data_IF_034114139745
#
_entry.id   IF_034114139745
#
_cell.length_a   1.000
_cell.length_b   1.000
_cell.length_c   1.000
_cell.angle_alpha   90.00
_cell.angle_beta   90.00
_cell.angle_gamma   90.00
#
_symmetry.space_group_name_H-M   'P 1'
#
loop_
_entity.id
_entity.type
_entity.pdbx_description
1 polymer ?
#
# COMPACT_ATOMS: atom_id res chain seq x y z
N UNK A 1 -46.40 -72.41 -14.28
CA UNK A 1 -45.72 -71.59 -14.55
C UNK A 1 -45.81 -70.12 -13.37
N UNK A 2 -44.51 -69.81 -12.60
CA UNK A 2 -44.92 -68.90 -11.37
C UNK A 2 -43.72 -67.92 -11.75
N UNK A 3 -44.29 -66.89 -12.13
CA UNK A 3 -43.17 -65.52 -12.20
C UNK A 3 -43.23 -65.02 -10.69
N UNK A 4 -41.73 -64.98 -10.99
CA UNK A 4 -40.77 -64.64 -9.14
C UNK A 4 -40.82 -63.27 -9.68
N UNK A 5 -41.16 -62.17 -9.28
CA UNK A 5 -40.57 -61.01 -9.30
C UNK A 5 -39.82 -60.66 -8.35
N UNK A 6 -38.53 -60.36 -8.68
CA UNK A 6 -37.76 -60.11 -7.79
C UNK A 6 -37.80 -58.29 -7.54
N UNK A 7 -38.02 -58.06 -6.09
CA UNK A 7 -38.30 -56.76 -5.73
C UNK A 7 -37.02 -56.03 -5.43
N UNK A 8 -36.70 -55.19 -5.92
CA UNK A 8 -34.85 -54.26 -5.95
C UNK A 8 -35.22 -53.18 -5.00
N UNK A 9 -34.92 -53.17 -3.70
CA UNK A 9 -34.48 -52.32 -2.85
C UNK A 9 -33.16 -51.41 -3.42
N UNK A 10 -33.66 -50.53 -4.01
CA UNK A 10 -32.28 -49.39 -3.90
C UNK A 10 -33.14 -48.10 -2.27
N UNK A 11 -31.72 -48.74 -1.77
CA UNK A 11 -31.33 -47.92 -0.68
C UNK A 11 -30.56 -46.67 -0.92
N UNK A 12 -31.38 -45.59 -1.33
CA UNK A 12 -30.75 -44.07 -1.52
C UNK A 12 -30.30 -43.45 -0.50
N UNK A 13 -29.15 -43.50 -0.15
CA UNK A 13 -28.02 -43.28 1.51
C UNK A 13 -28.03 -41.41 1.03
N UNK A 14 -28.83 -40.92 1.50
CA UNK A 14 -28.60 -39.49 1.59
C UNK A 14 -27.06 -39.47 2.52
N UNK A 15 -25.93 -38.68 2.18
CA UNK A 15 -25.33 -38.36 2.13
C UNK A 15 -25.62 -36.68 3.19
N UNK A 16 -26.28 -36.65 4.06
CA UNK A 16 -26.05 -35.11 4.31
C UNK A 16 -24.62 -34.89 4.65
N UNK A 17 -24.07 -34.07 3.79
CA UNK A 17 -22.68 -33.27 3.90
C UNK A 17 -23.52 -32.05 4.59
N UNK A 18 -22.79 -32.28 5.92
CA UNK A 18 -23.00 -30.80 7.14
C UNK A 18 -21.88 -30.42 6.74
N UNK A 19 -22.12 -28.97 6.10
CA UNK A 19 -20.82 -28.27 5.67
C UNK A 19 -21.16 -27.77 7.07
N UNK A 20 -20.05 -27.89 7.71
CA UNK A 20 -19.48 -26.99 9.25
C UNK A 20 -19.05 -25.94 8.59
N UNK A 21 -19.75 -24.77 8.64
CA UNK A 21 -19.27 -23.65 8.32
C UNK A 21 -18.74 -23.05 9.73
N UNK A 22 -17.56 -23.40 10.36
CA UNK A 22 -16.94 -22.61 11.21
C UNK A 22 -16.73 -21.28 11.22
N UNK A 23 -17.57 -20.59 11.42
CA UNK A 23 -17.55 -19.50 11.91
C UNK A 23 -16.29 -18.61 12.61
N UNK A 24 -14.99 -18.65 11.48
CA UNK A 24 -14.19 -18.02 12.21
C UNK A 24 -14.42 -16.64 13.30
N UNK A 25 -14.41 -17.01 14.08
CA UNK A 25 -14.62 -15.74 15.65
C UNK A 25 -14.17 -14.62 15.01
N UNK A 26 -15.07 -13.41 14.14
CA UNK A 26 -14.19 -12.31 14.31
C UNK A 26 -13.58 -11.55 15.05
N UNK A 27 -12.18 -11.82 15.33
CA UNK A 27 -10.83 -11.41 15.57
C UNK A 27 -11.83 -9.65 16.40
N UNK A 28 -11.79 -9.27 17.27
CA UNK A 28 -12.71 -8.01 18.12
C UNK A 28 -11.34 -7.42 17.81
N UNK A 29 -11.15 -5.64 17.28
CA UNK A 29 -10.38 -5.00 16.83
C UNK A 29 -9.58 -4.52 18.15
N UNK A 30 -10.62 -4.45 19.32
CA UNK A 30 -9.84 -4.37 21.03
C UNK A 30 -8.57 -5.22 21.46
N UNK A 31 -8.86 -6.62 20.87
CA UNK A 31 -8.64 -7.62 21.16
C UNK A 31 -6.83 -7.66 21.22
N UNK A 32 -5.98 -6.61 19.53
CA UNK A 32 -4.95 -6.38 19.11
C UNK A 32 -4.58 -5.29 20.35
N UNK A 33 -5.53 -4.51 21.40
CA UNK A 33 -4.44 -3.97 21.85
C UNK A 33 -3.70 -4.47 23.06
N UNK A 34 -2.83 -3.70 23.58
CA UNK A 34 -1.51 -4.60 24.94
C UNK A 34 -2.18 -4.81 25.88
N UNK A 35 -2.29 -5.67 26.15
CA UNK A 35 -2.79 -6.68 27.41
C UNK A 35 -2.24 -6.34 28.59
N UNK A 36 -0.81 -6.21 28.53
CA UNK A 36 0.17 -6.12 29.30
C UNK A 36 0.68 -4.58 28.71
N UNK A 37 0.80 -3.26 29.63
CA UNK A 37 1.64 -1.99 29.58
C UNK A 37 2.79 -2.18 30.06
N UNK A 38 3.92 -1.29 29.73
CA UNK A 38 5.21 -1.09 30.28
C UNK A 38 5.04 -0.56 31.57
N UNK A 39 6.47 -0.84 32.67
CA UNK A 39 5.83 -0.80 33.89
C UNK A 39 5.45 0.93 33.98
N UNK A 40 4.70 1.27 35.08
CA UNK A 40 3.97 2.44 34.97
C UNK A 40 2.99 3.26 34.20
N UNK A 41 2.78 2.72 33.58
CA UNK A 41 1.78 2.89 32.45
C UNK A 41 0.45 2.37 32.71
N UNK A 42 -0.78 3.37 32.66
CA UNK A 42 -1.78 2.84 32.59
C UNK A 42 -2.91 3.20 31.38
N UNK A 43 -3.95 2.70 30.73
CA UNK A 43 -4.80 3.05 30.36
C UNK A 43 -5.81 3.74 30.63
N UNK A 44 -6.42 5.18 30.37
CA UNK A 44 -7.10 6.16 30.85
C UNK A 44 -8.12 6.51 30.27
N UNK A 45 -8.29 6.27 28.74
CA UNK A 45 -9.60 6.29 27.68
C UNK A 45 -9.55 4.97 26.87
N UNK A 46 -10.92 4.76 26.36
CA UNK A 46 -11.29 4.04 25.68
C UNK A 46 -11.09 2.69 26.07
N UNK A 47 -11.30 1.67 25.22
CA UNK A 47 -11.40 1.51 23.76
C UNK A 47 -12.34 2.17 23.07
N UNK A 48 -12.13 3.21 22.48
CA UNK A 48 -13.24 3.80 21.64
C UNK A 48 -13.29 2.93 19.97
N UNK A 49 -14.36 2.60 19.36
CA UNK A 49 -14.48 2.66 18.29
C UNK A 49 -14.91 3.08 17.02
N UNK A 50 -14.42 3.45 16.68
CA UNK A 50 -14.80 3.84 15.18
C UNK A 50 -15.14 3.20 13.55
N UNK A 51 -16.17 3.72 13.11
CA UNK A 51 -16.49 2.78 11.82
C UNK A 51 -16.88 3.80 10.82
N UNK A 52 -16.98 3.47 9.38
CA UNK A 52 -17.37 3.77 8.45
C UNK A 52 -18.26 5.46 8.78
N UNK A 53 -19.17 5.18 9.45
CA UNK A 53 -20.12 6.34 9.49
C UNK A 53 -19.87 7.11 10.67
N UNK A 54 -18.58 6.79 11.90
CA UNK A 54 -18.05 7.66 12.88
C UNK A 54 -16.79 8.21 12.84
N UNK A 55 -15.77 7.79 11.71
CA UNK A 55 -14.50 8.07 11.75
C UNK A 55 -14.49 9.53 11.55
N UNK A 56 -15.22 10.43 10.85
CA UNK A 56 -14.90 11.59 11.01
C UNK A 56 -14.97 12.33 12.48
N UNK A 57 -15.66 11.67 13.13
CA UNK A 57 -15.58 12.24 14.90
C UNK A 57 -14.18 12.14 15.38
N UNK A 58 -13.51 11.63 15.23
CA UNK A 58 -11.65 10.98 15.50
C UNK A 58 -10.56 12.11 14.44
N UNK A 59 -10.91 11.88 13.27
CA UNK A 59 -9.79 12.28 12.60
C UNK A 59 -10.44 13.01 11.12
N UNK A 60 -11.64 13.84 11.37
CA UNK A 60 -12.55 14.60 10.80
C UNK A 60 -12.13 14.81 9.10
N UNK A 61 -11.49 15.58 8.37
CA UNK A 61 -11.28 15.81 6.79
C UNK A 61 -10.45 14.12 6.73
N UNK A 62 -9.43 13.84 7.34
CA UNK A 62 -8.69 12.93 7.11
C UNK A 62 -9.42 11.69 6.95
N UNK A 63 -10.65 11.73 7.33
CA UNK A 63 -11.30 10.02 7.01
C UNK A 63 -11.71 9.59 5.52
N UNK A 64 -12.08 10.86 4.76
CA UNK A 64 -11.92 10.84 3.33
C UNK A 64 -10.78 9.62 2.76
N UNK A 65 -9.59 10.12 3.36
CA UNK A 65 -8.24 9.07 2.65
C UNK A 65 -8.73 7.68 3.18
N UNK A 66 -8.81 7.51 4.34
CA UNK A 66 -8.68 6.43 5.15
C UNK A 66 -10.43 5.49 4.12
N UNK A 67 -11.48 6.13 4.08
CA UNK A 67 -12.32 5.41 3.51
C UNK A 67 -11.88 5.15 1.46
N UNK A 68 -11.36 6.00 1.04
CA UNK A 68 -10.11 5.29 -0.15
C UNK A 68 -9.48 3.89 -0.59
N UNK A 69 -8.85 3.91 0.83
CA UNK A 69 -7.84 2.86 1.45
C UNK A 69 -8.57 1.94 2.09
N UNK A 70 -9.84 1.60 1.58
CA UNK A 70 -10.97 0.39 2.28
C UNK A 70 -11.14 0.38 3.69
N UNK A 71 -11.00 1.61 4.27
CA UNK A 71 -11.31 1.46 5.54
C UNK A 71 -12.31 0.72 6.40
N UNK A 72 -12.25 -0.15 7.15
CA UNK A 72 -13.59 -0.93 8.10
C UNK A 72 -13.68 -0.38 9.35
N UNK A 73 -12.79 -0.33 10.32
CA UNK A 73 -13.08 0.02 11.30
C UNK A 73 -12.18 0.41 12.04
N UNK A 74 -11.88 1.14 13.49
CA UNK A 74 -10.38 1.29 14.26
C UNK A 74 -10.98 1.24 15.55
N UNK A 75 -9.96 1.00 16.29
CA UNK A 75 -10.08 1.49 18.08
C UNK A 75 -8.87 2.58 18.28
N UNK A 76 -9.52 3.55 19.26
CA UNK A 76 -8.54 4.34 19.68
C UNK A 76 -8.06 4.09 21.36
N UNK A 77 -7.40 4.45 21.63
CA UNK A 77 -6.80 4.46 23.02
C UNK A 77 -6.29 5.58 23.40
N UNK A 78 -5.69 6.50 24.94
CA UNK A 78 -5.26 6.73 25.62
C UNK A 78 -4.61 5.90 26.43
N UNK A 79 -3.03 5.86 26.62
CA UNK A 79 -2.08 5.78 27.93
C UNK A 79 -1.30 6.52 28.05
N UNK A 80 -1.35 6.42 29.61
CA UNK A 80 -0.77 7.78 30.47
C UNK A 80 0.10 7.11 31.36
N UNK A 81 1.34 7.55 31.86
CA UNK A 81 2.16 7.55 32.77
C UNK A 81 1.80 8.05 34.32
N UNK A 82 1.81 7.02 35.08
CA UNK A 82 1.46 7.10 36.46
C UNK A 82 1.97 8.49 37.47
N UNK A 83 3.09 8.24 37.20
CA UNK A 83 4.10 9.20 37.71
C UNK A 83 3.97 10.56 36.82
N UNK A 84 3.73 10.94 35.63
CA UNK A 84 3.62 12.15 35.24
C UNK A 84 2.61 12.05 34.23
N UNK A 85 1.51 12.90 34.50
CA UNK A 85 0.20 12.99 33.76
C UNK A 85 0.18 13.75 32.46
N UNK A 86 1.49 14.27 32.18
CA UNK A 86 1.67 15.10 30.72
C UNK A 86 2.20 13.92 29.86
N UNK A 87 2.79 13.18 29.95
CA UNK A 87 3.46 12.22 29.10
C UNK A 87 2.41 11.07 29.65
N UNK A 88 1.74 11.20 27.97
CA UNK A 88 0.81 10.49 27.04
C UNK A 88 0.98 9.93 25.83
N UNK A 89 0.46 8.64 25.75
CA UNK A 89 0.74 7.97 24.64
C UNK A 89 -0.53 7.55 23.80
N UNK A 90 -1.25 8.36 22.49
CA UNK A 90 -2.36 7.76 21.69
C UNK A 90 -2.01 6.60 20.78
N UNK A 91 -2.66 5.61 20.67
CA UNK A 91 -2.67 4.84 20.24
C UNK A 91 -4.13 4.38 19.25
N UNK A 92 -3.98 4.50 17.81
CA UNK A 92 -5.01 4.31 16.51
C UNK A 92 -4.44 3.23 16.10
N UNK A 93 -5.53 2.20 16.05
CA UNK A 93 -5.71 0.73 15.27
C UNK A 93 -6.77 0.79 14.10
N UNK A 94 -6.39 0.51 12.93
CA UNK A 94 -7.27 0.82 11.74
C UNK A 94 -6.87 -0.62 11.50
N UNK A 95 -8.29 -1.05 11.39
CA UNK A 95 -8.17 -2.60 9.66
C UNK A 95 -9.09 -1.74 8.34
N UNK A 96 -7.94 -2.08 7.23
CA UNK A 96 -8.48 -1.84 6.45
C UNK A 96 -8.58 -2.72 5.18
N UNK A 97 -9.16 -3.63 5.88
CA UNK A 97 -9.56 -4.60 5.11
C UNK A 97 -8.64 -5.72 4.45
N UNK A 98 -7.68 -5.22 3.76
CA UNK A 98 -6.54 -5.89 3.06
C UNK A 98 -5.22 -5.33 3.47
N UNK A 99 -3.86 -6.25 2.94
CA UNK A 99 -2.13 -5.85 3.45
C UNK A 99 -2.31 -4.71 2.13
N UNK A 100 -3.07 -4.69 0.99
CA UNK A 100 -2.49 -3.92 0.07
C UNK A 100 -2.78 -2.03 0.44
N UNK A 101 -4.15 -2.24 1.19
CA UNK A 101 -4.78 -1.50 1.11
C UNK A 101 -4.22 -0.67 3.10
N UNK A 102 -3.71 -1.54 3.69
CA UNK A 102 -2.73 -0.69 4.60
C UNK A 102 -1.81 -0.72 4.63
N UNK A 103 -0.90 -1.22 3.79
CA UNK A 103 0.49 -0.95 3.12
C UNK A 103 0.23 0.24 2.40
N UNK A 104 -1.23 0.50 1.28
CA UNK A 104 -0.99 1.91 0.92
C UNK A 104 -1.52 3.05 1.59
N UNK A 105 -2.49 3.11 2.62
CA UNK A 105 -2.22 4.11 3.71
C UNK A 105 -0.81 4.19 4.53
N UNK A 106 -0.43 3.63 4.92
CA UNK A 106 0.89 3.34 5.64
C UNK A 106 2.11 4.16 4.54
N UNK A 107 2.11 3.65 3.12
CA UNK A 107 2.64 4.89 2.56
C UNK A 107 2.41 6.00 2.44
N UNK A 108 1.27 6.57 2.63
CA UNK A 108 0.65 8.17 2.39
C UNK A 108 1.16 8.75 3.71
N UNK A 109 1.64 8.31 4.75
CA UNK A 109 1.43 9.09 6.09
C UNK A 109 3.47 8.42 6.27
N UNK A 110 3.95 7.55 6.16
CA UNK A 110 5.50 7.57 6.04
C UNK A 110 6.01 9.23 5.01
N UNK A 111 7.06 9.64 6.04
CA UNK A 111 8.10 10.79 5.10
C UNK A 111 9.37 10.64 4.57
N UNK A 112 9.40 9.46 5.33
CA UNK A 112 10.65 8.91 5.10
C UNK A 112 11.56 7.85 5.39
N UNK A 113 13.06 7.01 4.81
CA UNK A 113 13.27 5.64 5.34
C UNK A 113 13.57 5.26 6.99
N UNK A 114 12.99 5.28 8.09
CA UNK A 114 13.34 5.44 9.84
C UNK A 114 12.96 4.22 10.23
N UNK A 115 13.05 2.89 9.82
CA UNK A 115 12.98 1.59 10.20
C UNK A 115 12.75 0.73 11.70
N UNK A 116 11.63 0.97 12.27
CA UNK A 116 11.89 0.36 13.59
C UNK A 116 12.09 -1.04 13.61
N UNK A 117 11.59 -1.74 12.82
CA UNK A 117 11.80 -3.21 12.59
C UNK A 117 10.35 -3.72 13.35
N UNK A 118 9.51 -2.98 12.92
CA UNK A 118 8.21 -3.60 13.54
C UNK A 118 6.95 -4.15 12.64
N UNK A 119 6.11 -4.78 12.73
CA UNK A 119 5.40 -5.27 11.49
C UNK A 119 5.94 -5.50 10.20
N UNK A 120 5.45 -5.65 9.26
CA UNK A 120 5.88 -5.79 7.93
C UNK A 120 6.60 -4.75 7.54
N UNK A 121 6.20 -3.47 7.48
CA UNK A 121 7.32 -2.42 7.64
C UNK A 121 6.76 -1.20 8.70
N UNK A 122 8.05 -0.49 9.19
CA UNK A 122 7.79 1.01 10.37
C UNK A 122 8.19 1.82 9.93
N UNK A 123 7.84 3.22 9.97
CA UNK A 123 8.64 4.49 10.28
C UNK A 123 8.42 4.40 11.73
N UNK A 124 9.20 5.22 12.28
CA UNK A 124 10.00 6.03 13.44
C UNK A 124 10.23 7.12 13.27
N UNK A 125 9.81 8.50 14.42
CA UNK A 125 10.18 9.54 14.80
C UNK A 125 10.45 9.67 16.43
N UNK A 126 10.63 10.66 16.78
CA UNK A 126 11.02 11.73 17.85
C UNK A 126 9.96 10.67 18.88
N UNK A 127 8.53 11.21 18.18
CA UNK A 127 7.55 11.03 19.05
C UNK A 127 6.24 10.05 18.47
N UNK A 128 6.60 9.77 17.04
CA UNK A 128 5.71 9.04 16.76
C UNK A 128 5.97 7.80 16.23
N UNK A 129 5.33 6.37 16.00
CA UNK A 129 5.86 5.01 15.31
C UNK A 129 4.26 4.39 14.24
N UNK A 130 4.85 4.16 13.31
CA UNK A 130 3.54 4.04 12.41
C UNK A 130 4.09 2.69 11.67
N UNK A 131 3.44 1.52 11.78
CA UNK A 131 3.44 0.54 11.39
C UNK A 131 1.97 -0.52 10.62
N UNK A 132 2.51 -1.00 9.77
CA UNK A 132 1.81 -2.10 9.33
C UNK A 132 2.30 -3.56 9.52
N UNK A 133 0.88 -4.16 9.36
CA UNK A 133 0.79 -5.51 9.94
C UNK A 133 -0.24 -6.52 8.90
N UNK A 134 0.30 -7.51 8.12
CA UNK A 134 -1.68 -8.16 7.37
C UNK A 134 -2.40 -7.19 6.79
N UNK A 135 -3.54 -6.94 7.34
CA UNK A 135 -4.69 -6.19 6.99
C UNK A 135 -4.53 -4.13 8.19
N UNK A 136 -3.68 -4.58 9.07
CA UNK A 136 -3.58 -3.10 10.23
C UNK A 136 -2.85 -2.39 9.77
N UNK A 137 -3.05 -1.33 9.49
CA UNK A 137 -2.36 0.12 10.26
C UNK A 137 -2.16 0.20 11.29
N UNK A 138 -1.09 0.97 11.84
CA UNK A 138 -1.24 1.55 13.45
C UNK A 138 -0.32 2.40 13.56
N UNK A 139 -1.06 3.63 14.53
CA UNK A 139 -0.17 5.01 14.88
C UNK A 139 -0.04 4.92 16.02
N UNK A 140 1.21 5.77 16.93
CA UNK A 140 1.54 5.33 18.14
C UNK A 140 1.95 7.14 18.15
N UNK A 141 1.57 7.86 18.92
CA UNK A 141 1.97 9.22 19.12
C UNK A 141 2.55 9.41 20.53
N UNK A 142 3.26 10.07 20.63
CA UNK A 142 4.17 10.31 22.38
C UNK A 142 3.67 11.95 22.47
N UNK A 143 3.51 12.41 23.54
CA UNK A 143 3.64 14.14 24.11
C UNK A 143 5.27 14.13 24.59
N UNK A 144 5.79 12.96 24.71
CA UNK A 144 7.31 13.38 25.58
C UNK A 144 7.97 12.29 24.65
N UNK A 145 9.29 12.36 23.89
CA UNK A 145 10.16 12.24 23.21
C UNK A 145 10.45 10.31 23.68
N UNK A 146 10.46 9.48 23.57
CA UNK A 146 10.74 8.06 23.97
C UNK A 146 10.51 6.75 22.92
N UNK A 147 11.40 7.22 22.01
CA UNK A 147 11.75 6.43 20.57
C UNK A 147 11.65 4.81 21.20
N UNK A 148 12.56 4.42 22.33
CA UNK A 148 12.40 2.78 22.90
C UNK A 148 11.05 2.33 23.44
N UNK A 149 10.64 3.29 24.16
CA UNK A 149 9.15 3.02 24.69
C UNK A 149 7.62 2.50 23.58
N UNK A 150 7.64 3.63 22.52
CA UNK A 150 6.86 3.80 21.31
C UNK A 150 6.99 2.06 20.87
N UNK A 151 8.30 2.04 20.87
CA UNK A 151 9.39 0.57 19.88
C UNK A 151 8.46 -0.79 20.79
N UNK A 152 8.67 -0.85 21.93
CA UNK A 152 8.12 -1.66 23.01
C UNK A 152 7.06 -2.29 22.53
N UNK A 153 5.79 -0.62 22.44
CA UNK A 153 4.46 -0.99 22.64
C UNK A 153 4.15 -1.34 21.22
N UNK A 154 4.90 -1.23 19.97
CA UNK A 154 4.00 -1.53 18.85
C UNK A 154 4.54 -3.02 18.33
N UNK A 155 6.05 -3.56 19.04
CA UNK A 155 5.87 -4.57 19.08
C UNK A 155 5.00 -5.35 19.82
N UNK A 156 4.66 -4.98 21.11
CA UNK A 156 3.81 -5.65 21.86
C UNK A 156 2.24 -5.75 21.04
N UNK A 157 1.69 -4.91 20.18
CA UNK A 157 0.61 -4.92 19.42
C UNK A 157 1.31 -5.66 18.10
N UNK A 158 2.20 -5.46 17.17
CA UNK A 158 2.41 -6.36 16.47
C UNK A 158 2.22 -8.05 16.76
N UNK A 159 2.25 -8.34 17.83
CA UNK A 159 2.70 -10.09 18.54
C UNK A 159 1.73 -9.89 18.78
N UNK A 160 0.51 -9.40 18.80
CA UNK A 160 -0.97 -9.71 18.93
C UNK A 160 -1.95 -9.92 17.43
N UNK A 161 -1.52 -9.11 16.35
CA UNK A 161 -1.89 -9.27 15.32
C UNK A 161 -1.54 -10.92 14.69
N UNK A 162 -2.29 -11.70 14.47
CA UNK A 162 -1.92 -12.91 14.19
C UNK A 162 -2.33 -12.92 12.67
N UNK A 163 -2.40 -11.71 11.73
CA UNK A 163 -2.56 -11.56 9.81
C UNK A 163 -0.92 -11.80 9.85
N UNK A 164 -0.79 -12.78 9.21
CA UNK A 164 0.38 -12.89 8.72
C UNK A 164 0.75 -12.71 7.06
N UNK A 165 -0.60 -11.98 6.05
CA UNK A 165 -0.71 -12.02 4.99
C UNK A 165 0.99 -10.78 4.80
N UNK A 166 1.46 -11.36 3.17
CA UNK A 166 2.63 -10.18 3.18
C UNK A 166 2.57 -9.11 2.64
N UNK A 167 3.52 -8.28 2.38
CA UNK A 167 3.36 -7.19 1.83
C UNK A 167 3.06 -7.66 0.43
N UNK A 168 2.50 -6.51 -0.20
CA UNK A 168 2.05 -6.36 -1.65
C UNK A 168 2.92 -7.19 -2.57
N UNK A 169 2.99 -7.50 -3.84
CA UNK A 169 4.28 -8.32 -4.42
C UNK A 169 4.82 -7.45 -5.66
N UNK A 170 3.51 -6.42 -5.91
CA UNK A 170 4.32 -5.53 -7.05
C UNK A 170 5.26 -4.91 -6.12
N UNK A 171 5.23 -4.58 -4.87
CA UNK A 171 6.57 -3.43 -4.38
C UNK A 171 7.96 -4.67 -4.89
N UNK A 172 7.99 -5.51 -5.04
CA UNK A 172 9.26 -6.17 -5.31
C UNK A 172 9.49 -6.42 -6.85
N UNK A 173 8.72 -5.53 -7.60
CA UNK A 173 9.02 -5.12 -9.05
C UNK A 173 9.56 -3.96 -9.52
N UNK A 174 9.98 -2.89 -8.40
CA UNK A 174 10.57 -1.69 -8.37
C UNK A 174 12.14 -2.55 -8.82
N UNK A 175 12.75 -2.00 -9.37
CA UNK A 175 14.39 -2.17 -9.51
C UNK A 175 14.86 -1.27 -8.43
N UNK A 176 15.84 -1.76 -7.80
CA UNK A 176 16.56 -1.57 -6.63
C UNK A 176 17.49 -0.59 -6.65
N UNK A 177 18.69 -0.35 -8.05
CA UNK A 177 19.68 0.73 -8.27
C UNK A 177 18.93 2.07 -8.67
N UNK A 178 19.25 3.03 -7.76
CA UNK A 178 18.55 4.37 -7.79
C UNK A 178 17.04 4.40 -7.16
N UNK A 179 16.75 3.35 -6.34
CA UNK A 179 15.67 4.02 -6.07
C UNK A 179 15.82 4.74 -4.34
N UNK A 180 14.91 5.61 -4.45
CA UNK A 180 15.04 6.08 -2.68
C UNK A 180 14.11 5.61 -1.90
N UNK A 181 14.97 5.25 -0.92
CA UNK A 181 14.15 4.01 0.09
C UNK A 181 13.00 4.40 0.90
N UNK A 182 12.23 3.96 1.16
CA UNK A 182 11.04 4.52 1.78
C UNK A 182 10.10 5.43 0.95
N UNK A 183 10.10 5.17 -0.83
CA UNK A 183 9.38 6.18 -1.71
C UNK A 183 8.33 5.67 -2.13
N UNK A 184 8.09 4.11 -2.24
CA UNK A 184 7.36 3.26 -3.02
C UNK A 184 5.90 3.65 -1.99
N UNK A 185 4.86 4.25 -3.02
CA UNK A 185 3.77 4.17 -2.57
C UNK A 185 2.74 3.61 -3.31
N UNK A 186 1.77 3.17 -2.95
CA UNK A 186 0.66 3.08 -3.41
C UNK A 186 -0.61 3.84 -3.53
N UNK A 187 -1.20 3.86 -4.68
CA UNK A 187 -2.55 5.24 -4.95
C UNK A 187 -3.78 4.50 -4.93
N UNK A 188 -4.82 4.71 -4.19
CA UNK A 188 -6.15 3.31 -4.63
C UNK A 188 -6.76 4.08 -5.37
N UNK A 189 -6.66 5.39 -5.58
CA UNK A 189 -7.08 6.00 -6.83
C UNK A 189 -6.76 6.84 -7.47
N UNK A 190 -6.35 7.52 -9.27
CA UNK A 190 -5.83 9.00 -9.69
C UNK A 190 -4.45 8.68 -9.51
N UNK A 191 -3.75 7.30 -9.91
CA UNK A 191 -2.45 7.48 -9.68
C UNK A 191 -1.72 8.33 -10.66
N UNK A 192 -0.87 9.18 -10.59
CA UNK A 192 0.34 10.27 -11.60
C UNK A 192 -0.86 11.26 -11.31
N UNK A 193 -2.32 11.32 -10.98
CA UNK A 193 -3.18 12.89 -10.73
C UNK A 193 -3.69 12.47 -12.09
N UNK A 194 -4.30 11.27 -12.79
CA UNK A 194 -5.13 10.63 -13.32
C UNK A 194 -6.29 9.71 -13.17
N UNK A 195 -6.83 9.78 -13.94
CA UNK A 195 -8.61 9.44 -13.44
C UNK A 195 -8.35 7.68 -13.96
N UNK A 196 -8.02 7.69 -15.36
CA UNK A 196 -7.88 7.11 -16.17
C UNK A 196 -6.87 5.98 -16.09
N UNK A 197 -5.79 6.43 -14.49
CA UNK A 197 -4.68 5.28 -14.69
C UNK A 197 -5.28 4.45 -13.35
N UNK A 198 -6.47 5.32 -12.62
CA UNK A 198 -6.89 4.52 -11.34
C UNK A 198 -6.13 4.09 -10.31
N UNK A 199 -5.39 3.14 -10.13
CA UNK A 199 -5.04 2.64 -8.69
C UNK A 199 -3.44 2.17 -9.35
N UNK A 200 -2.57 2.40 -8.60
CA UNK A 200 -0.95 1.85 -8.66
C UNK A 200 -0.32 2.47 -7.59
N UNK A 201 1.13 1.56 -7.93
CA UNK A 201 2.31 1.98 -6.94
C UNK A 201 3.03 3.03 -8.14
N UNK A 202 3.46 4.27 -7.40
CA UNK A 202 4.36 4.98 -7.72
C UNK A 202 5.63 4.87 -6.77
N UNK A 203 7.06 5.37 -7.18
CA UNK A 203 8.40 4.78 -6.58
C UNK A 203 9.32 6.43 -7.10
N UNK A 204 9.95 7.04 -6.38
CA UNK A 204 11.04 7.90 -6.59
C UNK A 204 12.52 7.36 -6.67
N UNK A 205 13.11 7.77 -7.80
CA UNK A 205 14.18 7.37 -7.95
C UNK A 205 15.42 8.55 -8.42
N UNK A 206 16.62 8.22 -8.08
CA UNK A 206 17.45 9.50 -7.83
C UNK A 206 18.70 9.22 -8.68
N UNK A 207 18.42 9.94 -9.92
CA UNK A 207 19.61 10.30 -10.85
C UNK A 207 21.18 11.22 -10.28
N UNK A 208 22.28 10.86 -10.49
CA UNK A 208 23.23 11.57 -10.16
C UNK A 208 23.62 12.20 -11.36
N UNK A 209 23.58 13.52 -11.55
CA UNK A 209 23.49 14.60 -12.62
C UNK A 209 25.22 15.43 -12.43
N UNK A 210 25.75 15.35 -13.64
CA UNK A 210 27.18 16.09 -13.14
C UNK A 210 26.95 17.62 -13.69
N UNK A 211 26.40 18.34 -13.14
CA UNK A 211 26.49 19.41 -13.58
C UNK A 211 27.82 20.00 -13.54
N UNK A 212 28.50 20.79 -15.22
CA UNK A 212 29.61 20.65 -15.11
C UNK A 212 29.87 22.60 -14.65
N UNK A 213 28.78 22.96 -14.56
CA UNK A 213 28.75 24.50 -14.07
C UNK A 213 28.83 24.55 -12.37
N UNK A 214 28.67 23.56 -11.73
CA UNK A 214 28.04 23.46 -10.07
C UNK A 214 29.34 22.41 -9.97
N UNK A 215 30.06 22.70 -8.52
CA UNK A 215 31.26 21.88 -8.05
C UNK A 215 30.51 20.47 -7.18
N UNK A 216 29.33 20.09 -7.38
CA UNK A 216 28.44 18.87 -6.75
C UNK A 216 27.70 18.95 -7.66
N UNK A 217 27.46 17.20 -7.70
CA UNK A 217 26.81 16.67 -8.22
C UNK A 217 25.26 17.02 -7.62
N UNK A 218 24.02 17.03 -8.06
CA UNK A 218 22.99 17.20 -7.74
C UNK A 218 22.53 16.16 -8.04
N UNK A 219 21.49 15.24 -7.02
CA UNK A 219 20.69 14.38 -7.31
C UNK A 219 19.51 14.35 -8.15
N UNK A 220 19.08 13.95 -8.83
CA UNK A 220 17.70 14.52 -9.48
C UNK A 220 16.43 13.46 -9.41
N UNK A 221 15.13 13.72 -8.75
CA UNK A 221 13.97 13.17 -8.51
C UNK A 221 13.50 12.74 -10.29
N UNK A 222 13.45 11.34 -10.30
CA UNK A 222 12.53 11.12 -11.54
C UNK A 222 11.64 9.38 -10.72
N UNK A 223 10.74 9.48 -11.69
CA UNK A 223 9.51 8.23 -10.97
C UNK A 223 9.24 7.40 -11.36
N UNK A 224 9.42 5.91 -11.12
CA UNK A 224 8.55 4.57 -12.01
C UNK A 224 7.04 4.55 -11.34
N UNK A 225 6.38 3.92 -12.10
CA UNK A 225 5.32 3.92 -11.91
C UNK A 225 4.38 2.84 -12.47
N UNK A 226 3.61 1.51 -11.86
CA UNK A 226 3.00 0.82 -12.18
C UNK A 226 1.33 1.19 -11.93
N UNK A 227 0.81 1.23 -13.20
CA UNK A 227 -0.69 1.24 -12.95
C UNK A 227 -1.21 -0.06 -13.12
N UNK A 228 -2.33 -0.83 -12.45
CA UNK A 228 -3.00 -2.04 -12.35
C UNK A 228 -4.41 -2.01 -12.86
N UNK A 229 -4.98 -2.77 -13.76
CA UNK A 229 -6.13 -2.64 -14.29
C UNK A 229 -6.65 -4.26 -13.73
N UNK A 230 -8.10 -4.49 -14.20
CA UNK A 230 -8.52 -5.45 -14.40
C UNK A 230 -8.44 -6.47 -15.64
N UNK A 231 -7.95 -5.76 -16.80
CA UNK A 231 -8.23 -6.80 -17.78
C UNK A 231 -6.93 -6.29 -18.69
N UNK A 232 -6.40 -6.88 -19.31
CA UNK A 232 -5.54 -6.20 -20.46
C UNK A 232 -6.00 -5.36 -21.75
N UNK A 233 -7.25 -5.13 -21.72
CA UNK A 233 -8.07 -4.36 -22.47
C UNK A 233 -7.95 -3.06 -21.32
N UNK A 234 -8.13 -2.90 -20.61
CA UNK A 234 -8.05 -1.96 -19.88
C UNK A 234 -7.16 -0.93 -19.69
N UNK A 235 -6.18 -1.97 -19.56
CA UNK A 235 -4.42 -0.99 -20.03
C UNK A 235 -4.80 -0.63 -21.00
N UNK A 236 -4.87 -1.15 -21.90
CA UNK A 236 -4.73 -0.71 -23.47
C UNK A 236 -5.59 0.78 -24.07
N UNK A 237 -6.49 0.61 -23.20
CA UNK A 237 -7.59 1.95 -23.17
C UNK A 237 -7.30 3.01 -22.33
N UNK A 238 -6.41 2.55 -21.28
CA UNK A 238 -5.58 3.48 -19.98
C UNK A 238 -4.48 4.64 -21.17
N UNK A 239 -3.82 3.46 -21.82
CA UNK A 239 -2.75 3.99 -22.30
C UNK A 239 -2.90 4.64 -24.08
N UNK A 240 -4.02 4.48 -24.55
CA UNK A 240 -4.37 4.97 -25.75
C UNK A 240 -5.24 6.58 -25.19
N UNK A 241 -6.03 6.23 -24.02
CA UNK A 241 -6.19 7.73 -23.28
C UNK A 241 -5.05 8.75 -22.65
N UNK A 242 -4.05 8.31 -22.45
CA UNK A 242 -2.93 9.01 -21.95
C UNK A 242 -2.54 9.67 -23.17
N UNK A 243 -1.96 8.80 -24.63
CA UNK A 243 -1.04 8.93 -25.78
C UNK A 243 -2.13 9.93 -26.52
N UNK A 244 -3.53 10.18 -26.44
CA UNK A 244 -4.24 11.22 -26.50
C UNK A 244 -4.85 12.21 -25.84
N UNK A 245 -4.33 12.35 -24.73
CA UNK A 245 -3.97 13.88 -23.61
C UNK A 245 -2.77 14.26 -24.13
N UNK A 246 -1.73 13.57 -24.43
CA UNK A 246 -0.31 14.30 -24.80
C UNK A 246 -0.01 14.70 -25.87
N UNK A 247 -1.33 13.62 -27.12
CA UNK A 247 -1.37 14.70 -28.05
C UNK A 247 -2.04 15.61 -28.27
N UNK A 248 -2.67 16.16 -27.64
CA UNK A 248 -3.36 17.75 -27.31
C UNK A 248 -2.52 18.20 -26.82
N UNK A 249 -2.19 18.58 -25.51
CA UNK A 249 -1.22 19.05 -24.57
C UNK A 249 -0.18 19.10 -24.37
N UNK A 250 0.68 18.10 -24.65
CA UNK A 250 2.02 17.86 -24.55
C UNK A 250 2.61 17.17 -26.06
N UNK A 251 3.42 16.09 -25.89
CA UNK A 251 4.07 15.87 -26.80
C UNK A 251 3.99 14.16 -26.98
N UNK A 252 3.98 13.39 -28.37
CA UNK A 252 3.75 12.03 -28.78
C UNK A 252 4.63 12.00 -29.52
N UNK A 253 6.10 10.93 -29.26
CA UNK A 253 7.18 10.53 -30.26
C UNK A 253 6.61 9.92 -31.35
N UNK A 254 7.30 10.02 -32.24
CA UNK A 254 6.52 8.72 -33.51
C UNK A 254 7.25 7.53 -33.14
N UNK A 255 8.11 7.19 -32.65
CA UNK A 255 9.47 6.71 -31.99
C UNK A 255 9.49 5.94 -30.79
N UNK A 256 9.13 4.77 -30.97
CA UNK A 256 9.04 4.04 -29.38
C UNK A 256 9.90 2.77 -29.50
N UNK A 257 10.98 3.06 -28.67
CA UNK A 257 11.82 1.61 -28.77
C UNK A 257 11.25 0.51 -29.03
N UNK A 258 11.59 -0.30 -30.11
CA UNK A 258 10.90 -1.56 -30.81
C UNK A 258 10.85 -3.05 -29.44
N UNK A 259 12.07 -2.69 -29.01
CA UNK A 259 12.05 -3.76 -27.49
C UNK A 259 10.79 -3.34 -26.81
N UNK A 260 10.07 -2.34 -26.33
CA UNK A 260 8.84 -2.23 -25.92
C UNK A 260 7.61 -2.28 -26.08
N UNK A 261 8.00 -3.07 -27.54
CA UNK A 261 6.48 -3.45 -28.48
C UNK A 261 5.72 -2.56 -28.95
N UNK A 262 4.71 -2.70 -29.92
CA UNK A 262 3.79 -1.91 -30.16
C UNK A 262 3.27 -0.83 -29.84
N UNK A 263 2.71 -1.61 -28.32
CA UNK A 263 2.11 -0.79 -27.21
C UNK A 263 2.96 0.26 -25.75
N UNK A 264 3.82 0.57 -26.64
CA UNK A 264 4.73 1.88 -25.67
C UNK A 264 4.00 2.96 -26.18
N UNK A 265 4.87 3.91 -25.20
CA UNK A 265 3.96 5.18 -25.47
C UNK A 265 5.33 5.93 -25.02
N UNK A 266 6.13 6.88 -25.71
CA UNK A 266 7.41 7.84 -25.40
C UNK A 266 6.76 9.29 -25.94
N UNK A 267 7.11 10.15 -24.56
CA UNK A 267 6.52 11.71 -25.20
C UNK A 267 6.94 12.51 -23.85
N UNK A 268 6.27 13.87 -24.11
CA UNK A 268 6.20 14.57 -23.12
C UNK A 268 4.81 15.05 -22.40
N UNK A 269 4.92 14.95 -20.98
CA UNK A 269 3.41 15.28 -20.28
C UNK A 269 4.24 16.78 -19.61
N UNK A 270 2.89 17.81 -19.33
CA UNK A 270 2.96 19.24 -19.54
C UNK A 270 2.93 18.93 -17.65
N UNK A 271 2.82 18.38 -17.24
CA UNK A 271 3.10 17.74 -15.60
C UNK A 271 4.04 16.93 -15.10
N UNK A 272 4.50 16.20 -15.87
CA UNK A 272 5.47 14.99 -15.65
C UNK A 272 6.76 15.05 -15.95
N UNK A 273 7.12 16.33 -17.62
CA UNK A 273 8.22 15.97 -17.97
C UNK A 273 8.00 14.70 -19.00
N UNK A 274 8.99 14.02 -19.42
CA UNK A 274 9.51 13.35 -20.33
C UNK A 274 8.81 11.87 -20.01
N UNK A 275 8.11 11.24 -20.63
CA UNK A 275 7.99 9.83 -20.19
C UNK A 275 7.55 8.47 -21.18
N UNK A 276 7.87 7.67 -20.33
CA UNK A 276 8.13 6.61 -21.19
C UNK A 276 6.73 5.60 -20.12
N UNK A 277 6.22 4.66 -21.45
CA UNK A 277 4.98 3.72 -20.70
C UNK A 277 5.16 2.29 -21.76
N UNK A 278 5.43 1.17 -20.97
CA UNK A 278 4.86 -0.30 -21.71
C UNK A 278 3.84 -0.56 -20.70
N UNK A 279 2.88 -1.44 -22.03
CA UNK A 279 2.01 -2.33 -21.31
C UNK A 279 2.75 -3.86 -21.79
N UNK A 280 2.36 -4.69 -20.32
CA UNK A 280 2.36 -5.65 -19.80
C UNK A 280 1.62 -6.58 -19.07
N UNK A 281 0.48 -7.17 -20.02
CA UNK A 281 -0.49 -7.91 -19.50
C UNK A 281 -1.61 -6.69 -19.08
N UNK A 282 -2.44 -7.20 -18.04
CA UNK A 282 -2.68 -5.70 -17.03
C UNK A 282 -2.63 -4.69 -16.44
N UNK A 283 -0.84 -4.43 -16.65
CA UNK A 283 -0.15 -3.27 -16.01
C UNK A 283 0.19 -2.18 -16.95
N UNK A 284 0.19 -1.26 -16.64
CA UNK A 284 1.45 -0.23 -16.90
C UNK A 284 2.55 0.33 -16.57
N UNK A 285 3.31 -0.06 -16.93
CA UNK A 285 4.74 0.35 -16.74
C UNK A 285 5.55 1.33 -16.93
N UNK A 286 5.54 2.29 -16.47
CA UNK A 286 6.19 3.70 -16.96
C UNK A 286 7.03 4.41 -15.74
N UNK A 287 7.98 5.38 -16.64
CA UNK A 287 8.91 6.51 -15.92
C UNK A 287 8.50 7.97 -16.43
N UNK A 288 8.20 8.95 -15.23
CA UNK A 288 8.15 10.16 -15.56
C UNK A 288 9.53 11.21 -15.01
N UNK A 289 9.66 11.84 -15.69
CA UNK A 289 9.86 12.98 -15.20
C UNK A 289 12.05 13.02 -15.13
N UNK A 290 12.60 12.24 -16.09
CA UNK A 290 14.02 11.58 -16.27
C UNK A 290 14.39 12.69 -17.04
N UNK A 291 16.16 13.33 -16.94
CA UNK A 291 16.16 13.83 -17.81
C UNK A 291 17.60 12.54 -19.14
N UNK A 292 17.71 11.26 -18.35
CA UNK A 292 18.99 10.77 -19.32
C UNK A 292 17.55 9.67 -20.20
N UNK A 293 18.09 9.49 -21.57
CA UNK A 293 16.96 8.73 -21.77
C UNK A 293 17.29 7.32 -21.65
N UNK A 294 18.81 7.04 -21.57
CA UNK A 294 19.39 6.03 -21.83
C UNK A 294 19.35 4.82 -20.40
N UNK A 295 19.60 5.93 -19.45
CA UNK A 295 18.88 5.67 -17.92
C UNK A 295 18.21 5.11 -17.81
N UNK A 296 16.78 5.84 -17.95
CA UNK A 296 15.20 5.68 -17.58
C UNK A 296 14.95 4.65 -18.88
N UNK A 297 14.93 4.11 -20.17
CA UNK A 297 14.88 2.99 -21.08
C UNK A 297 15.40 1.46 -20.16
N UNK A 298 16.71 1.52 -19.79
CA UNK A 298 17.53 0.54 -19.02
C UNK A 298 16.64 0.19 -17.92
N UNK A 299 16.48 1.11 -17.02
CA UNK A 299 15.40 1.01 -16.06
C UNK A 299 13.81 0.04 -15.86
N UNK A 300 13.58 1.21 -16.99
CA UNK A 300 12.09 0.50 -17.39
C UNK A 300 12.37 -0.77 -17.90
N UNK A 301 13.10 -1.60 -18.73
CA UNK A 301 13.31 -2.95 -18.89
C UNK A 301 13.50 -3.56 -18.20
N UNK A 302 14.48 -3.65 -16.71
CA UNK A 302 14.60 -3.86 -15.48
C UNK A 302 12.70 -4.15 -15.15
N UNK A 303 12.33 -2.97 -14.89
CA UNK A 303 11.27 -3.14 -14.25
C UNK A 303 9.99 -3.69 -14.80
N UNK A 304 10.23 -3.69 -16.30
CA UNK A 304 8.88 -4.71 -17.10
C UNK A 304 9.51 -6.28 -16.59
N UNK A 305 10.34 -6.65 -16.82
CA UNK A 305 11.20 -8.20 -16.68
C UNK A 305 10.38 -8.57 -14.99
N UNK A 306 11.00 -7.84 -14.80
CA UNK A 306 10.17 -7.83 -12.94
C UNK A 306 8.80 -8.01 -12.49
N UNK A 307 7.83 -7.71 -13.49
CA UNK A 307 6.43 -7.93 -13.56
C UNK A 307 6.59 -9.47 -14.01
N UNK A 308 5.72 -9.93 -13.07
CA UNK A 308 5.35 -10.86 -13.29
C UNK A 308 3.54 -11.75 -13.61
#
# INVERSE_FOLDING_TARGET
MRNDIKLLVISFLISIFIWSHAFAKEISIESLLPRKLPEGWTQISGPEIYTQKTLFERINGQAELFFKYGFQKSVFTIYQNKNNSKDQIELDLYDMGNALQAFGIFSRFRSDDRPAGVGLESYLEDTSLLFYKGRYFVMLYATETDPSLLKRMALTISSSIADSTPAPKEIDTFPKDGLKPGSIEYHAEGLLGYQFFKRGFQAVYLEKVEDRDKLRAEDREFHLFLAIFNKSQHAEDALKTYRTGLAKRGKVDSTVPARFGPNGLKGEDPNRGKVMVVQKGFYLAGVTGFDSAGHAEKLLEEFVKNIQ
#
